data_IF_021804420987
#
_entry.id   IF_021804420987
#
_cell.length_a   1.000
_cell.length_b   1.000
_cell.length_c   1.000
_cell.angle_alpha   90.00
_cell.angle_beta   90.00
_cell.angle_gamma   90.00
#
_symmetry.space_group_name_H-M   'P 1'
#
loop_
_entity.id
_entity.type
_entity.pdbx_description
1 polymer ?
#
# COMPACT_ATOMS: atom_id res chain seq x y z
N UNK A 1 -6.34 -1.52 -1.12
CA UNK A 1 -6.04 -1.72 0.05
C UNK A 1 -6.02 -0.35 0.69
N UNK A 2 -5.91 -1.02 2.24
CA UNK A 2 -6.33 -0.37 3.36
C UNK A 2 -5.16 -0.46 4.44
N UNK A 3 -4.42 0.55 4.59
CA UNK A 3 -3.27 0.39 6.00
C UNK A 3 -3.46 1.34 6.86
N UNK A 4 -3.55 0.63 8.11
CA UNK A 4 -3.95 1.34 9.68
C UNK A 4 -3.21 1.45 10.66
N UNK A 5 -2.66 2.61 11.48
CA UNK A 5 -2.02 2.11 12.29
C UNK A 5 -0.92 3.59 12.83
N UNK A 6 -0.04 3.79 13.42
CA UNK A 6 0.93 4.82 13.68
C UNK A 6 1.70 5.42 12.07
N UNK A 7 0.92 5.93 11.30
CA UNK A 7 1.75 6.08 10.17
C UNK A 7 2.11 7.93 9.90
N UNK A 8 3.51 8.00 9.75
CA UNK A 8 3.68 8.93 9.71
C UNK A 8 3.82 9.35 8.09
N UNK A 9 2.95 9.50 7.27
CA UNK A 9 2.78 9.82 6.11
C UNK A 9 3.74 10.34 5.24
N UNK A 10 4.26 11.06 5.24
CA UNK A 10 5.55 12.01 5.15
C UNK A 10 6.84 11.11 4.56
N UNK A 11 6.76 9.79 5.68
CA UNK A 11 7.86 9.20 5.20
C UNK A 11 7.32 7.80 4.71
N UNK A 12 6.36 6.83 5.05
CA UNK A 12 5.30 6.07 4.38
C UNK A 12 5.25 6.31 3.28
N UNK A 13 4.11 7.39 2.51
CA UNK A 13 3.90 7.50 0.95
C UNK A 13 5.10 7.67 0.11
N UNK A 14 6.00 8.00 0.00
CA UNK A 14 7.71 8.31 -0.60
C UNK A 14 8.23 6.37 -0.72
N UNK A 15 8.17 6.08 0.61
CA UNK A 15 8.42 4.63 0.63
C UNK A 15 7.16 3.44 -0.29
N UNK A 16 6.13 3.54 0.11
CA UNK A 16 5.46 2.98 -0.74
C UNK A 16 5.27 2.60 -2.31
N UNK A 17 5.27 4.58 -2.59
CA UNK A 17 5.74 4.68 -4.14
C UNK A 17 6.76 3.88 -4.44
N UNK A 18 8.26 4.09 -4.33
CA UNK A 18 9.51 3.42 -4.47
C UNK A 18 9.27 2.23 -4.53
N UNK A 19 8.70 1.62 -3.36
CA UNK A 19 8.34 0.02 -3.44
C UNK A 19 7.62 -0.77 -4.54
N UNK A 20 6.10 -0.26 -4.54
CA UNK A 20 5.73 -0.11 -5.75
C UNK A 20 6.38 -0.38 -7.33
N UNK A 21 7.09 0.78 -7.29
CA UNK A 21 7.77 0.69 -8.58
C UNK A 21 8.98 0.31 -8.65
N UNK A 22 9.29 -0.71 -7.41
CA UNK A 22 10.51 -1.64 -7.69
C UNK A 22 9.54 -3.05 -7.66
N UNK A 23 9.13 -3.52 -7.44
CA UNK A 23 8.27 -3.92 -7.77
C UNK A 23 7.40 -4.56 -9.18
N UNK A 24 7.35 -3.39 -9.89
CA UNK A 24 7.15 -3.08 -11.41
C UNK A 24 5.32 -3.42 -11.54
N UNK A 25 4.63 -2.59 -10.18
CA UNK A 25 3.28 -2.58 -9.78
C UNK A 25 2.66 -0.63 -10.02
N UNK A 26 1.35 -0.53 -11.08
CA UNK A 26 0.70 0.54 -10.78
C UNK A 26 0.42 1.06 -9.44
N UNK A 27 0.35 2.03 -9.28
CA UNK A 27 -0.37 2.28 -7.91
C UNK A 27 -0.87 3.63 -8.09
N UNK A 28 -1.67 4.06 -7.22
CA UNK A 28 -2.88 5.34 -6.69
C UNK A 28 -3.03 5.59 -5.56
N UNK A 29 -2.49 6.13 -4.82
CA UNK A 29 -3.05 6.51 -3.48
C UNK A 29 -4.03 7.72 -2.95
N UNK A 30 -5.68 7.08 -2.84
CA UNK A 30 -6.25 8.20 -2.40
C UNK A 30 -6.54 8.75 -1.33
N UNK A 31 -6.12 8.23 -0.20
CA UNK A 31 -5.68 8.62 0.74
C UNK A 31 -5.08 8.71 1.63
N UNK A 32 -4.50 9.69 2.76
CA UNK A 32 -2.69 9.92 3.60
C UNK A 32 -3.44 10.50 4.57
N UNK A 33 -3.26 10.09 5.96
CA UNK A 33 -3.39 10.69 7.05
C UNK A 33 -2.27 10.34 8.21
N UNK A 34 -2.39 10.67 9.36
CA UNK A 34 -1.28 9.65 10.40
C UNK A 34 -2.04 8.58 10.95
N UNK A 35 -2.58 7.87 10.23
CA UNK A 35 -3.42 7.29 11.11
C UNK A 35 -3.88 5.95 9.96
N UNK A 36 -4.78 6.10 8.79
CA UNK A 36 -4.46 5.51 7.74
C UNK A 36 -4.27 5.76 6.59
N UNK A 37 -3.65 5.10 5.16
CA UNK A 37 -3.50 5.31 4.10
C UNK A 37 -4.63 4.71 3.16
N UNK A 38 -4.47 4.78 1.88
CA UNK A 38 -5.64 4.03 1.28
C UNK A 38 -4.69 4.31 -0.33
N UNK A 39 -4.68 2.69 -0.84
CA UNK A 39 -3.87 3.01 -2.20
C UNK A 39 -4.76 1.57 -3.16
N UNK A 40 -5.01 2.19 -4.50
CA UNK A 40 -4.84 1.26 -5.58
C UNK A 40 -4.02 0.46 -6.20
N UNK A 41 -3.47 -1.05 -6.31
CA UNK A 41 -2.84 -1.61 -6.08
C UNK A 41 -2.96 -2.33 -8.26
N UNK A 42 -2.36 -2.26 -9.04
CA UNK A 42 -2.74 -3.16 -10.23
C UNK A 42 -1.47 -3.92 -10.73
N UNK A 43 -1.06 -5.10 -10.88
CA UNK A 43 -0.17 -5.58 -11.36
C UNK A 43 -0.55 -7.43 -11.37
N UNK A 44 0.96 -7.99 -11.53
CA UNK A 44 0.43 -9.83 -11.30
C UNK A 44 -0.07 -9.72 -9.41
N UNK A 45 -0.52 -11.11 -9.15
CA UNK A 45 -1.10 -10.76 -7.64
C UNK A 45 -0.37 -11.15 -6.65
N UNK A 46 0.65 -12.10 -6.81
CA UNK A 46 2.09 -12.68 -6.06
C UNK A 46 3.06 -11.04 -5.62
N UNK A 47 2.96 -10.22 -6.98
CA UNK A 47 3.53 -9.06 -6.69
C UNK A 47 3.20 -8.20 -5.54
N UNK A 48 1.31 -7.90 -5.70
CA UNK A 48 0.64 -7.46 -4.83
C UNK A 48 1.09 -8.15 -3.83
N UNK A 49 0.89 -9.19 -3.75
CA UNK A 49 1.36 -10.09 -2.21
C UNK A 49 2.52 -9.43 -1.95
N UNK A 50 3.89 -9.39 -2.13
CA UNK A 50 4.92 -8.91 -1.68
C UNK A 50 4.81 -7.46 -1.30
N UNK A 51 3.77 -6.61 -1.64
CA UNK A 51 4.02 -5.38 -2.03
C UNK A 51 3.09 -5.34 -0.07
N UNK A 52 2.15 -6.01 -0.18
CA UNK A 52 1.21 -6.21 1.25
C UNK A 52 2.89 -6.70 2.28
N UNK A 53 3.07 -7.35 2.27
CA UNK A 53 4.42 -7.94 3.13
C UNK A 53 5.16 -6.31 3.24
N UNK A 54 6.04 -6.51 2.63
CA UNK A 54 6.49 -5.35 2.48
C UNK A 54 6.07 -3.95 3.02
N UNK A 55 4.30 -3.94 2.66
CA UNK A 55 3.54 -2.77 4.21
C UNK A 55 3.23 -3.21 5.57
N UNK A 56 3.41 -4.07 5.54
CA UNK A 56 3.56 -4.82 7.14
C UNK A 56 4.72 -4.28 7.81
N UNK A 57 5.50 -4.06 7.28
CA UNK A 57 7.20 -4.01 7.45
C UNK A 57 7.35 -2.36 7.47
N UNK A 58 7.09 -1.51 6.52
CA UNK A 58 7.11 -0.29 6.61
C UNK A 58 8.87 0.13 6.73
N UNK A 59 8.69 1.49 6.49
CA UNK A 59 9.96 2.49 7.42
C UNK A 59 9.94 1.99 8.80
N UNK A 60 11.19 2.13 9.20
CA UNK A 60 11.31 2.01 10.74
C UNK A 60 10.79 2.69 11.77
N UNK A 61 10.56 3.87 11.21
CA UNK A 61 9.27 5.03 11.89
C UNK A 61 7.76 4.65 11.91
N UNK A 62 7.86 3.74 11.17
CA UNK A 62 6.35 3.46 11.17
C UNK A 62 5.83 2.59 11.80
N UNK A 63 4.43 2.36 12.35
CA UNK A 63 3.93 0.83 13.21
C UNK A 63 2.43 1.08 12.28
N UNK A 64 2.42 -0.21 11.67
CA UNK A 64 1.66 -0.78 10.65
C UNK A 64 0.57 -1.63 11.75
N UNK A 65 -0.57 -1.11 12.29
CA UNK A 65 -1.54 -2.51 12.73
C UNK A 65 -2.57 -3.47 11.85
N UNK A 66 -2.81 -2.90 11.00
CA UNK A 66 -3.69 -3.94 10.22
C UNK A 66 -3.40 -3.11 8.69
N UNK A 67 -3.97 -4.04 7.70
CA UNK A 67 -3.89 -4.25 6.34
C UNK A 67 -5.01 -5.06 5.92
N UNK A 68 -5.84 -4.08 5.03
CA UNK A 68 -6.92 -4.60 4.69
C UNK A 68 -7.25 -4.62 3.18
N UNK A 69 -6.58 -6.20 2.34
CA UNK A 69 -7.15 -5.62 0.89
C UNK A 69 -8.77 -6.21 0.41
N UNK A 70 -9.03 -5.73 -0.85
CA UNK A 70 -9.84 -5.77 -0.95
C UNK A 70 -9.63 -5.97 -2.73
N UNK A 71 -10.25 -6.78 -3.51
CA UNK A 71 -10.09 -7.09 -4.52
C UNK A 71 -11.01 -5.82 -5.52
N UNK A 72 -10.76 -5.55 -6.67
CA UNK A 72 -11.61 -4.75 -7.11
C UNK A 72 -11.24 -5.47 -8.51
N UNK A 73 -12.19 -6.11 -8.81
CA UNK A 73 -12.68 -6.69 -10.72
C UNK A 73 -13.33 -5.74 -11.19
N UNK A 74 -12.72 -5.16 -11.96
CA UNK A 74 -13.27 -4.36 -13.44
C UNK A 74 -13.98 -4.74 -13.71
N UNK A 75 -15.62 -4.60 -13.72
CA UNK A 75 -16.54 -5.37 -14.13
C UNK A 75 -16.39 -4.67 -15.76
N UNK A 76 -15.86 -6.14 -16.60
CA UNK A 76 -15.95 -6.06 -18.23
C UNK A 76 -16.62 -5.18 -19.14
N UNK A 77 -17.66 -4.16 -19.39
CA UNK A 77 -18.22 -3.74 -19.64
C UNK A 77 -18.55 -4.53 -21.10
#
# INVERSE_FOLDING_TARGET
MTIVGDLEAASFVPWIQRHAAKLGLSHTISHTSSMRIELELSGPEDLIDMMEVGCSLGPIDIWVESIERRAIIAEKA
#
